data_IF_220453765363
#
_entry.id   IF_220453765363
#
_cell.length_a   1.000
_cell.length_b   1.000
_cell.length_c   1.000
_cell.angle_alpha   90.00
_cell.angle_beta   90.00
_cell.angle_gamma   90.00
#
_symmetry.space_group_name_H-M   'P 1'
#
loop_
_entity.id
_entity.type
_entity.pdbx_description
1 polymer ?
#
# COMPACT_ATOMS: atom_id res chain seq x y z
N UNK A 1 7.53 -42.51 -34.79
CA UNK A 1 7.51 -41.59 -33.41
C UNK A 1 8.91 -40.64 -33.65
N UNK A 2 8.55 -39.12 -33.73
CA UNK A 2 9.31 -38.19 -33.73
C UNK A 2 8.63 -37.48 -32.66
N UNK A 3 8.85 -37.37 -31.65
CA UNK A 3 7.79 -35.91 -30.83
C UNK A 3 7.98 -34.86 -31.45
N UNK A 4 7.15 -34.29 -31.21
CA UNK A 4 6.81 -32.69 -31.21
C UNK A 4 7.12 -31.83 -30.12
N UNK A 5 8.68 -31.53 -29.97
CA UNK A 5 8.70 -30.29 -28.72
C UNK A 5 7.79 -29.54 -29.03
N UNK A 6 6.70 -29.33 -27.68
CA UNK A 6 6.33 -28.27 -27.49
C UNK A 6 6.68 -27.19 -26.77
N UNK A 7 7.02 -25.95 -27.69
CA UNK A 7 8.01 -24.95 -27.06
C UNK A 7 7.34 -24.08 -25.89
N UNK A 8 7.16 -23.59 -24.89
CA UNK A 8 6.57 -23.12 -23.98
C UNK A 8 7.07 -22.00 -23.77
N UNK A 9 5.34 -20.87 -23.87
CA UNK A 9 5.81 -19.58 -24.03
C UNK A 9 6.66 -18.98 -22.84
N UNK A 10 6.93 -17.94 -22.99
CA UNK A 10 7.95 -17.40 -22.03
C UNK A 10 6.91 -16.73 -20.56
N UNK A 11 6.96 -17.17 -19.46
CA UNK A 11 6.13 -16.69 -18.54
C UNK A 11 6.48 -14.89 -18.13
N UNK A 12 6.32 -14.08 -18.32
CA UNK A 12 6.67 -12.70 -18.32
C UNK A 12 6.66 -12.70 -16.93
N UNK A 13 7.79 -12.95 -15.62
CA UNK A 13 7.82 -12.74 -14.14
C UNK A 13 8.19 -11.09 -14.18
N UNK A 14 6.67 -10.50 -13.69
CA UNK A 14 7.37 -9.12 -12.93
C UNK A 14 7.71 -9.06 -11.76
N UNK A 15 9.30 -8.91 -11.94
CA UNK A 15 10.44 -8.43 -10.68
C UNK A 15 9.28 -7.57 -9.97
N UNK A 16 8.98 -7.94 -8.58
CA UNK A 16 8.27 -7.42 -7.47
C UNK A 16 9.65 -7.30 -6.66
N UNK A 17 10.03 -6.30 -6.70
CA UNK A 17 10.73 -5.57 -5.49
C UNK A 17 9.49 -5.22 -4.32
N UNK A 18 10.01 -6.56 -3.24
CA UNK A 18 9.98 -6.24 -1.84
C UNK A 18 10.54 -5.89 -0.84
N UNK A 19 10.78 -4.97 -0.29
CA UNK A 19 11.76 -4.80 0.68
C UNK A 19 11.40 -6.00 1.75
N UNK A 20 12.55 -6.05 2.16
CA UNK A 20 12.53 -7.57 3.16
C UNK A 20 12.66 -6.45 4.37
N UNK A 21 11.43 -6.55 5.33
CA UNK A 21 11.77 -6.53 6.85
C UNK A 21 10.93 -7.93 7.31
N UNK A 22 12.07 -8.48 7.80
CA UNK A 22 12.60 -9.80 8.95
C UNK A 22 11.00 -9.81 9.82
N UNK A 23 10.21 -10.43 9.57
CA UNK A 23 9.01 -10.76 10.27
C UNK A 23 9.64 -12.84 11.32
N UNK A 24 10.32 -12.68 12.39
CA UNK A 24 10.08 -13.25 13.38
C UNK A 24 8.45 -13.69 13.54
N UNK A 25 8.09 -14.61 13.59
CA UNK A 25 7.25 -16.01 13.49
C UNK A 25 7.52 -15.70 15.74
N UNK A 26 6.47 -15.32 16.27
CA UNK A 26 6.29 -16.49 17.35
C UNK A 26 5.12 -16.41 17.82
N UNK A 27 5.11 -17.86 17.78
CA UNK A 27 3.71 -18.59 18.26
C UNK A 27 3.29 -18.15 19.60
N UNK A 28 1.58 -17.40 19.38
CA UNK A 28 1.14 -17.35 20.99
C UNK A 28 0.61 -19.06 21.54
N UNK A 29 1.37 -19.66 22.14
CA UNK A 29 1.31 -20.58 23.19
C UNK A 29 0.97 -19.96 24.74
N UNK A 30 0.13 -20.42 25.50
CA UNK A 30 -0.50 -19.79 26.41
C UNK A 30 0.35 -21.13 27.80
N UNK A 31 1.32 -20.86 28.59
CA UNK A 31 1.12 -21.73 29.59
C UNK A 31 2.04 -21.09 30.98
N UNK A 32 1.72 -20.40 31.90
CA UNK A 32 2.33 -20.26 33.23
C UNK A 32 3.73 -20.56 33.78
N UNK A 33 4.23 -19.87 33.80
CA UNK A 33 5.48 -20.55 35.00
C UNK A 33 6.30 -19.28 36.11
N UNK A 34 6.22 -19.51 37.35
CA UNK A 34 7.34 -18.48 38.08
C UNK A 34 8.34 -18.25 38.00
N UNK A 35 8.51 -17.53 38.46
CA UNK A 35 9.82 -17.12 39.66
C UNK A 35 11.16 -16.58 38.97
N UNK A 36 11.24 -15.06 39.76
CA UNK A 36 12.43 -14.48 40.36
C UNK A 36 14.02 -14.59 39.48
N UNK A 37 14.33 -13.03 39.56
CA UNK A 37 15.52 -12.97 39.77
C UNK A 37 16.10 -10.98 39.72
N UNK A 38 16.39 -9.99 40.39
CA UNK A 38 16.90 -9.87 41.37
C UNK A 38 17.03 -9.01 42.15
N UNK A 39 16.97 -8.85 43.68
CA UNK A 39 16.81 -7.55 44.32
C UNK A 39 17.46 -7.79 45.75
N UNK A 40 19.09 -8.50 45.69
CA UNK A 40 19.67 -8.44 46.77
C UNK A 40 19.66 -7.49 48.24
N UNK A 41 19.20 -7.75 48.92
CA UNK A 41 19.67 -8.25 50.21
C UNK A 41 20.75 -6.83 51.22
N UNK A 42 19.25 -5.58 51.69
CA UNK A 42 20.15 -5.18 52.78
C UNK A 42 19.15 -5.73 53.97
N UNK A 43 18.91 -6.45 54.78
CA UNK A 43 18.10 -7.17 56.10
C UNK A 43 17.98 -5.82 56.76
N UNK A 44 17.27 -6.10 57.89
CA UNK A 44 16.89 -5.72 58.89
C UNK A 44 15.26 -5.93 58.90
N UNK A 45 14.78 -7.34 59.39
CA UNK A 45 14.64 -7.68 60.82
C UNK A 45 12.74 -7.23 61.16
N UNK A 46 11.87 -8.17 61.14
CA UNK A 46 10.40 -7.78 61.30
C UNK A 46 11.36 -7.51 62.94
N UNK A 47 10.73 -6.43 63.40
CA UNK A 47 10.91 -5.82 64.89
C UNK A 47 9.74 -6.29 65.15
N UNK A 48 9.29 -6.65 66.81
CA UNK A 48 7.85 -7.43 67.02
C UNK A 48 7.88 -6.34 67.52
N UNK A 49 7.23 -5.23 67.21
CA UNK A 49 7.23 -3.72 68.06
C UNK A 49 6.15 -2.71 67.50
N UNK A 50 5.68 -3.27 66.24
CA UNK A 50 4.43 -2.31 66.00
C UNK A 50 3.43 -2.90 66.58
N UNK A 51 3.77 -2.15 67.84
CA UNK A 51 1.89 -1.73 68.10
C UNK A 51 2.07 -0.94 67.67
N UNK A 52 0.42 -0.81 66.86
CA UNK A 52 -0.07 1.02 67.44
C UNK A 52 -0.12 1.24 68.72
N UNK A 53 0.92 2.24 68.60
CA UNK A 53 1.01 2.93 70.27
C UNK A 53 0.07 3.73 69.71
N UNK A 54 -1.08 3.46 70.52
CA UNK A 54 -2.47 4.50 71.26
C UNK A 54 -1.85 5.86 71.60
N UNK A 55 -1.52 7.13 70.59
CA UNK A 55 -0.43 8.11 71.12
C UNK A 55 -1.50 9.13 71.80
N UNK A 56 -1.32 9.29 73.04
CA UNK A 56 -1.56 9.62 73.86
C UNK A 56 -2.17 11.03 73.38
N UNK A 57 -3.57 11.44 73.62
CA UNK A 57 -4.29 12.55 73.34
C UNK A 57 -3.30 13.88 73.65
N UNK A 58 -2.98 13.74 74.60
CA UNK A 58 -2.11 14.96 75.17
C UNK A 58 -0.53 15.11 74.60
N UNK A 59 -0.15 14.23 74.02
CA UNK A 59 0.59 14.23 72.93
C UNK A 59 0.97 14.71 71.82
N UNK A 60 -0.61 14.60 71.09
CA UNK A 60 -0.87 14.85 69.68
C UNK A 60 -1.07 16.22 70.26
N UNK A 61 -2.08 17.11 71.11
CA UNK A 61 -2.29 18.75 71.47
C UNK A 61 -0.61 18.90 71.80
N UNK A 62 0.20 18.79 72.54
CA UNK A 62 1.46 18.87 72.82
C UNK A 62 2.01 19.23 71.24
N UNK A 63 1.98 18.08 70.92
CA UNK A 63 3.12 18.39 69.24
C UNK A 63 1.80 19.58 68.50
N UNK A 64 1.04 19.48 68.74
CA UNK A 64 0.19 20.86 67.75
C UNK A 64 0.54 21.76 68.61
N UNK A 65 0.60 22.12 69.91
CA UNK A 65 0.59 23.47 70.08
C UNK A 65 2.39 23.76 69.75
N UNK A 66 3.55 22.74 70.34
CA UNK A 66 4.59 23.07 69.65
C UNK A 66 4.93 23.77 68.21
N UNK A 67 4.29 22.65 67.40
CA UNK A 67 4.29 23.59 65.92
C UNK A 67 3.76 24.94 65.72
N UNK A 68 2.70 24.80 66.61
CA UNK A 68 1.76 25.74 66.31
C UNK A 68 2.91 27.33 66.86
N UNK A 69 3.27 27.10 68.00
CA UNK A 69 4.61 28.45 68.78
C UNK A 69 5.69 28.44 68.31
N UNK A 70 6.14 27.19 67.55
CA UNK A 70 7.66 27.39 66.95
C UNK A 70 6.99 28.08 65.37
N UNK A 71 6.20 28.19 65.21
CA UNK A 71 6.02 28.22 63.41
C UNK A 71 6.54 27.08 62.52
N UNK A 72 6.77 25.38 62.96
CA UNK A 72 6.91 24.63 61.44
C UNK A 72 5.82 24.03 61.18
N UNK A 73 5.64 24.20 60.24
CA UNK A 73 4.61 23.02 59.43
C UNK A 73 5.07 22.24 58.74
N UNK A 74 4.98 20.70 59.27
CA UNK A 74 5.98 20.21 58.68
C UNK A 74 5.10 19.45 57.52
N UNK A 75 3.96 19.39 56.76
CA UNK A 75 3.13 19.35 55.69
C UNK A 75 2.93 20.28 54.77
N UNK A 76 3.84 21.88 54.66
CA UNK A 76 4.49 22.51 54.45
C UNK A 76 5.06 22.11 52.70
N UNK A 77 5.92 21.25 52.91
CA UNK A 77 6.44 20.36 51.93
C UNK A 77 5.91 19.99 50.36
N UNK A 78 4.66 18.78 51.59
CA UNK A 78 4.14 18.28 50.62
C UNK A 78 2.85 19.20 50.37
N UNK A 79 2.29 20.14 50.41
CA UNK A 79 1.71 21.29 49.96
C UNK A 79 2.42 22.19 48.74
N UNK A 80 3.87 22.41 48.99
CA UNK A 80 4.54 22.64 48.21
C UNK A 80 5.00 21.74 46.86
N UNK A 81 5.14 20.43 46.88
CA UNK A 81 4.87 19.73 46.03
C UNK A 81 3.56 19.46 45.36
N UNK A 82 2.32 19.24 45.90
CA UNK A 82 1.25 19.57 45.15
C UNK A 82 0.90 20.35 44.12
N UNK A 83 1.39 21.70 44.56
CA UNK A 83 1.04 22.66 44.25
C UNK A 83 1.69 23.04 42.88
N UNK A 84 3.03 22.35 43.12
CA UNK A 84 4.04 22.46 41.82
C UNK A 84 3.82 21.59 40.78
N UNK A 85 3.30 20.16 41.44
CA UNK A 85 2.54 19.26 40.37
C UNK A 85 1.14 20.01 39.27
N UNK A 86 0.46 20.50 40.21
CA UNK A 86 -0.58 20.92 39.66
C UNK A 86 -0.02 21.97 38.13
N UNK A 87 1.11 22.81 38.90
CA UNK A 87 1.45 23.96 38.18
C UNK A 87 2.48 22.94 36.67
N UNK A 88 2.74 21.98 36.88
CA UNK A 88 3.70 21.20 35.81
C UNK A 88 2.68 20.27 35.00
N UNK A 89 1.50 20.26 35.37
CA UNK A 89 -0.11 20.06 34.58
C UNK A 89 -0.60 20.97 34.12
N UNK A 90 -0.58 21.95 34.92
CA UNK A 90 -1.22 23.02 34.03
C UNK A 90 -0.33 24.08 32.56
N UNK A 91 0.87 23.76 33.05
CA UNK A 91 2.00 24.06 32.02
C UNK A 91 1.68 23.39 30.82
N UNK A 92 1.85 21.73 30.98
CA UNK A 92 1.65 20.70 30.16
C UNK A 92 0.37 21.14 29.18
N UNK A 93 -0.55 21.21 29.84
CA UNK A 93 -2.03 21.73 29.50
C UNK A 93 -1.96 22.44 28.38
N UNK A 94 -1.79 24.13 29.16
CA UNK A 94 -1.41 24.72 28.05
C UNK A 94 -1.01 24.52 26.88
N UNK A 95 0.67 23.93 27.08
CA UNK A 95 1.51 23.46 25.97
C UNK A 95 0.70 22.61 24.52
N UNK A 96 -0.07 22.06 25.47
CA UNK A 96 -1.58 20.77 24.37
C UNK A 96 -1.98 21.36 23.73
N UNK A 97 -2.87 22.56 24.61
CA UNK A 97 -4.16 23.19 24.19
C UNK A 97 -3.67 25.11 23.41
N UNK A 98 -2.16 25.38 23.26
CA UNK A 98 -1.43 26.15 22.53
C UNK A 98 -2.39 26.06 20.80
N UNK A 99 -1.94 27.15 20.33
CA UNK A 99 -2.48 27.44 19.05
C UNK A 99 -1.03 27.15 18.19
N UNK A 100 0.27 26.83 19.19
CA UNK A 100 1.61 26.92 18.42
C UNK A 100 1.47 24.70 18.29
N UNK A 101 0.81 24.38 18.91
CA UNK A 101 0.77 22.85 18.92
C UNK A 101 -0.18 22.25 18.01
N UNK A 102 -0.98 22.94 17.32
CA UNK A 102 -1.78 22.44 15.84
C UNK A 102 -1.05 21.87 14.61
N UNK A 103 -0.18 22.70 14.45
CA UNK A 103 0.44 22.39 13.23
C UNK A 103 1.28 20.85 13.14
N UNK A 104 1.44 20.49 14.41
CA UNK A 104 2.01 19.49 15.29
C UNK A 104 1.02 18.06 15.11
N UNK A 105 -0.50 18.45 15.58
CA UNK A 105 -1.43 17.31 15.15
C UNK A 105 -2.35 17.30 14.08
N UNK A 106 -2.22 18.08 13.01
CA UNK A 106 -2.40 18.13 11.59
C UNK A 106 -1.55 17.62 10.61
N UNK A 107 -0.02 17.22 11.56
CA UNK A 107 0.80 16.99 10.36
C UNK A 107 0.69 15.12 11.47
N UNK A 108 0.74 15.04 12.72
CA UNK A 108 0.34 13.70 13.29
C UNK A 108 -1.18 12.86 12.79
N UNK A 109 -1.61 13.78 12.46
CA UNK A 109 -3.55 13.29 11.83
C UNK A 109 -3.07 12.49 10.26
N UNK A 110 -2.35 13.70 9.62
CA UNK A 110 -1.79 13.21 8.20
C UNK A 110 -1.24 12.24 8.12
N UNK A 111 -0.64 11.83 9.18
CA UNK A 111 0.57 10.45 8.77
C UNK A 111 -0.12 9.41 9.53
N UNK A 112 -1.26 9.43 10.62
CA UNK A 112 -2.03 8.58 10.48
C UNK A 112 -3.26 8.28 9.36
N UNK A 113 -3.42 8.88 8.79
CA UNK A 113 -4.26 8.89 7.66
C UNK A 113 -3.35 8.39 6.28
N UNK A 114 -2.08 8.47 6.36
CA UNK A 114 -1.24 7.84 5.58
C UNK A 114 -1.07 6.22 5.31
N UNK A 115 -0.76 6.12 6.94
CA UNK A 115 -0.97 4.63 7.28
C UNK A 115 -2.46 4.08 7.23
N UNK A 116 -3.48 4.40 7.34
CA UNK A 116 -4.56 3.83 7.58
C UNK A 116 -5.23 3.35 5.48
N UNK A 117 -4.76 4.64 5.05
CA UNK A 117 -4.91 4.11 3.91
C UNK A 117 -3.76 3.37 2.65
N UNK A 118 -2.66 3.31 3.49
CA UNK A 118 -1.97 2.34 3.17
C UNK A 118 -2.18 0.64 3.65
N UNK A 119 -3.08 0.85 4.99
CA UNK A 119 -3.05 -0.71 5.07
C UNK A 119 -4.60 -1.26 4.29
N UNK A 120 -5.12 -0.11 4.03
CA UNK A 120 -6.28 -0.62 3.08
C UNK A 120 -5.81 -1.14 1.65
N UNK A 121 -4.90 -0.03 1.10
CA UNK A 121 -4.18 -0.46 -0.21
C UNK A 121 -3.59 -1.88 -0.16
N UNK A 122 -2.89 -2.15 0.82
CA UNK A 122 -2.22 -3.50 1.07
C UNK A 122 -3.51 -4.56 1.75
N UNK A 123 -4.57 -4.15 1.99
CA UNK A 123 -5.72 -5.40 1.97
C UNK A 123 -6.71 -5.64 0.31
N UNK A 124 -6.59 -4.47 -0.39
CA UNK A 124 -6.80 -4.68 -1.99
C UNK A 124 -5.91 -5.34 -2.83
N UNK A 125 -4.49 -5.09 -2.65
CA UNK A 125 -3.43 -5.87 -2.70
C UNK A 125 -3.86 -7.56 -2.65
N UNK A 126 -4.03 -7.89 -1.52
CA UNK A 126 -3.86 -9.58 -0.92
C UNK A 126 -5.57 -9.75 -2.20
N UNK A 127 -6.37 -8.94 -1.81
CA UNK A 127 -7.47 -9.85 -2.93
C UNK A 127 -7.33 -9.65 -4.18
N UNK A 128 -6.19 -8.68 -4.56
CA UNK A 128 -5.98 -8.77 -6.37
C UNK A 128 -4.36 -10.45 -6.53
N UNK A 129 -3.95 -10.60 -5.29
CA UNK A 129 -3.45 -11.67 -5.47
C UNK A 129 -3.84 -13.22 -5.05
N UNK A 130 -5.24 -13.45 -4.44
CA UNK A 130 -6.41 -14.48 -4.19
C UNK A 130 -6.88 -14.64 -5.41
N UNK A 131 -7.21 -13.73 -6.22
CA UNK A 131 -7.90 -13.17 -7.60
C UNK A 131 -6.70 -14.26 -8.53
N UNK A 132 -5.85 -13.98 -8.37
CA UNK A 132 -5.13 -15.05 -9.29
C UNK A 132 -3.93 -16.12 -9.09
N UNK A 133 -4.92 -16.50 -8.10
CA UNK A 133 -4.36 -18.05 -7.70
C UNK A 133 -5.78 -18.74 -8.57
N UNK A 134 -4.56 -19.97 -9.43
CA UNK A 134 -5.93 -20.78 -10.24
C UNK A 134 -6.28 -21.24 -9.59
N UNK A 135 -7.70 -21.48 -10.18
CA UNK A 135 -8.65 -22.69 -9.75
C UNK A 135 -8.43 -23.93 -10.49
N UNK A 136 -7.98 -24.79 -10.20
CA UNK A 136 -7.85 -26.30 -11.50
C UNK A 136 -9.25 -26.39 -12.11
N UNK A 137 -8.93 -26.59 -13.56
CA UNK A 137 -9.83 -27.20 -14.66
C UNK A 137 -9.19 -28.40 -15.02
N UNK A 138 -10.32 -29.64 -14.44
CA UNK A 138 -10.00 -30.95 -15.16
C UNK A 138 -10.72 -30.91 -16.55
N UNK A 139 -9.63 -30.81 -17.27
CA UNK A 139 -9.81 -30.68 -19.04
C UNK A 139 -9.93 -32.50 -19.56
N UNK A 140 -9.95 -33.42 -18.84
CA UNK A 140 -10.17 -34.66 -18.79
C UNK A 140 -11.75 -34.86 -18.43
N UNK A 141 -12.49 -33.79 -17.76
CA UNK A 141 -14.02 -33.74 -17.75
C UNK A 141 -14.79 -33.47 -18.82
N UNK A 142 -16.23 -34.16 -18.64
CA UNK A 142 -17.20 -33.34 -19.50
C UNK A 142 -17.01 -32.55 -19.53
N UNK A 143 -17.61 -31.68 -21.14
CA UNK A 143 -17.85 -30.44 -21.04
C UNK A 143 -18.77 -29.35 -20.05
N UNK A 144 -19.71 -30.49 -20.09
CA UNK A 144 -20.85 -29.37 -18.83
C UNK A 144 -19.81 -29.24 -17.64
N UNK A 145 -19.37 -30.00 -16.97
CA UNK A 145 -18.48 -29.93 -15.91
C UNK A 145 -17.31 -28.90 -15.78
N UNK A 146 -16.53 -28.81 -17.18
CA UNK A 146 -15.57 -27.86 -17.55
C UNK A 146 -16.47 -26.11 -17.19
N UNK A 147 -17.15 -26.02 -18.36
CA UNK A 147 -18.16 -25.43 -18.16
C UNK A 147 -18.86 -24.30 -16.53
N UNK A 148 -19.10 -25.49 -15.79
CA UNK A 148 -19.33 -24.83 -14.29
C UNK A 148 -18.46 -24.55 -13.76
N UNK A 149 -17.13 -25.31 -14.06
CA UNK A 149 -16.15 -25.40 -13.41
C UNK A 149 -15.20 -23.74 -13.63
N UNK A 150 -15.30 -23.41 -14.63
CA UNK A 150 -14.78 -22.02 -15.61
C UNK A 150 -15.97 -21.13 -15.05
N UNK A 151 -17.51 -21.25 -14.84
CA UNK A 151 -18.20 -20.04 -13.85
C UNK A 151 -18.16 -19.87 -12.74
N UNK A 152 -17.21 -20.98 -11.93
CA UNK A 152 -16.90 -20.86 -10.61
C UNK A 152 -15.55 -20.33 -10.87
N UNK A 153 -15.01 -20.33 -11.20
CA UNK A 153 -13.82 -19.74 -11.47
C UNK A 153 -14.34 -18.01 -11.51
N UNK A 154 -14.41 -17.88 -12.34
CA UNK A 154 -14.97 -16.29 -12.84
C UNK A 154 -15.38 -15.84 -11.78
N UNK A 155 -16.67 -15.96 -11.17
CA UNK A 155 -17.36 -16.07 -10.44
C UNK A 155 -16.19 -15.69 -9.44
N UNK A 156 -15.69 -16.47 -8.94
CA UNK A 156 -14.53 -16.17 -7.75
C UNK A 156 -13.72 -15.09 -7.65
N UNK A 157 -13.00 -14.87 -9.14
CA UNK A 157 -11.95 -13.61 -9.43
C UNK A 157 -12.94 -12.40 -9.65
N UNK A 158 -13.90 -12.43 -9.94
CA UNK A 158 -14.71 -11.18 -9.95
C UNK A 158 -15.40 -10.66 -8.62
N UNK A 159 -15.69 -11.86 -7.78
CA UNK A 159 -15.70 -11.30 -6.29
C UNK A 159 -14.24 -10.80 -5.65
N UNK A 160 -13.33 -10.90 -5.98
CA UNK A 160 -11.98 -10.88 -5.48
C UNK A 160 -11.67 -9.46 -5.97
N UNK A 161 -11.94 -9.25 -7.35
CA UNK A 161 -11.59 -8.48 -7.81
C UNK A 161 -12.61 -6.47 -7.57
N UNK A 162 -14.01 -7.30 -6.81
CA UNK A 162 -14.77 -5.67 -6.14
C UNK A 162 -14.59 -5.69 -5.22
N UNK A 163 -14.13 -6.76 -4.07
CA UNK A 163 -13.45 -6.46 -3.11
C UNK A 163 -11.88 -5.35 -2.95
N UNK A 164 -11.38 -6.15 -4.11
CA UNK A 164 -10.17 -5.31 -3.86
C UNK A 164 -10.16 -3.56 -4.04
N UNK A 165 -11.70 -3.70 -5.41
CA UNK A 165 -11.99 -2.28 -5.43
C UNK A 165 -12.52 -1.53 -4.13
N UNK A 166 -13.00 -1.81 -3.75
CA UNK A 166 -13.81 -1.33 -2.42
C UNK A 166 -12.62 -1.10 -1.26
N UNK A 167 -11.65 -1.20 -1.18
CA UNK A 167 -11.00 -1.41 -0.40
C UNK A 167 -10.06 -0.27 -0.91
N UNK A 168 -9.34 -0.29 -2.32
CA UNK A 168 -8.86 1.05 -3.17
C UNK A 168 -9.90 2.39 -2.51
N UNK A 169 -11.15 1.94 -3.10
CA UNK A 169 -11.70 3.65 -2.92
C UNK A 169 -11.62 3.92 -1.09
N UNK A 170 -11.74 3.03 -0.10
CA UNK A 170 -11.47 3.53 0.90
C UNK A 170 -10.52 3.98 1.48
N UNK A 171 -9.29 3.63 0.65
CA UNK A 171 -7.61 4.07 0.95
C UNK A 171 -8.38 5.43 0.58
N UNK A 172 -8.80 5.59 -0.95
CA UNK A 172 -8.83 7.22 -1.51
C UNK A 172 -9.90 8.07 -1.10
N UNK A 173 -10.73 7.26 0.18
CA UNK A 173 -11.74 8.60 1.13
C UNK A 173 -10.84 8.59 1.73
N UNK A 174 -9.65 7.99 2.66
CA UNK A 174 -8.75 8.66 3.71
C UNK A 174 -7.68 9.54 3.17
N UNK A 175 -7.11 8.98 2.01
CA UNK A 175 -6.05 9.77 0.99
C UNK A 175 -6.31 10.23 -0.04
N UNK A 176 -6.90 11.29 -0.37
CA UNK A 176 -7.02 11.71 -1.88
C UNK A 176 -6.01 11.98 -2.92
N UNK A 177 -5.07 12.26 -2.26
CA UNK A 177 -3.60 12.57 -2.84
C UNK A 177 -2.71 11.30 -2.83
N UNK A 178 -3.15 10.13 -2.95
CA UNK A 178 -2.75 9.00 -3.22
C UNK A 178 -2.37 7.93 -4.54
N UNK A 179 -1.60 8.52 -5.39
CA UNK A 179 -1.78 7.87 -6.56
C UNK A 179 -1.47 6.72 -6.69
N UNK A 180 -0.73 5.80 -5.43
CA UNK A 180 -0.35 4.39 -6.05
C UNK A 180 -2.18 4.06 -5.12
N UNK A 181 -2.91 4.25 -4.57
CA UNK A 181 -4.19 4.05 -4.53
C UNK A 181 -5.05 4.06 -5.95
N UNK A 182 -4.72 5.06 -6.59
CA UNK A 182 -5.39 5.61 -8.09
C UNK A 182 -4.87 4.66 -9.21
N UNK A 183 -3.58 4.49 -9.07
CA UNK A 183 -2.65 3.39 -9.75
C UNK A 183 -3.69 1.72 -9.28
N UNK A 184 -3.98 1.30 -8.42
CA UNK A 184 -4.29 -0.07 -8.20
C UNK A 184 -5.91 -0.30 -8.50
N UNK A 185 -6.36 0.84 -8.18
CA UNK A 185 -7.62 0.71 -8.19
C UNK A 185 -7.99 0.74 -9.75
N UNK A 186 -7.51 1.32 -10.70
CA UNK A 186 -6.61 1.41 -12.28
C UNK A 186 -7.00 0.06 -12.69
N UNK A 187 -5.84 -0.43 -12.38
CA UNK A 187 -5.35 -1.95 -12.42
C UNK A 187 -6.20 -2.64 -11.87
N UNK A 188 -6.89 -2.69 -11.16
CA UNK A 188 -8.29 -3.55 -10.53
C UNK A 188 -9.35 -3.52 -11.77
N UNK A 189 -9.51 -2.27 -12.58
CA UNK A 189 -10.44 -2.00 -13.11
C UNK A 189 -10.28 -2.73 -14.72
N UNK A 190 -8.75 -2.68 -14.82
CA UNK A 190 -7.99 -3.21 -16.32
C UNK A 190 -8.31 -4.53 -15.78
N UNK A 191 -7.97 -5.48 -14.94
CA UNK A 191 -7.80 -6.79 -14.57
C UNK A 191 -9.61 -6.99 -15.19
N UNK A 192 -10.38 -6.48 -14.43
CA UNK A 192 -11.76 -7.01 -14.42
C UNK A 192 -12.56 -6.64 -16.05
N UNK A 193 -12.06 -5.83 -16.93
CA UNK A 193 -12.64 -5.90 -17.78
C UNK A 193 -11.30 -7.14 -18.79
N UNK A 194 -10.69 -7.62 -18.26
CA UNK A 194 -9.62 -8.88 -19.00
C UNK A 194 -10.32 -10.05 -18.28
N UNK A 195 -10.91 -9.97 -17.41
CA UNK A 195 -11.72 -11.16 -16.73
C UNK A 195 -12.92 -11.25 -17.74
N UNK A 196 -14.02 -10.12 -17.64
CA UNK A 196 -15.18 -10.54 -18.32
C UNK A 196 -15.01 -10.43 -19.70
N UNK A 197 -13.74 -9.94 -20.45
CA UNK A 197 -13.54 -10.21 -22.09
C UNK A 197 -12.73 -12.17 -22.49
N UNK A 198 -12.08 -12.34 -21.18
CA UNK A 198 -11.64 -13.65 -21.39
C UNK A 198 -12.66 -14.80 -21.18
N UNK A 199 -13.36 -14.22 -20.26
CA UNK A 199 -14.82 -15.20 -20.10
C UNK A 199 -15.70 -15.46 -20.96
N UNK A 200 -15.70 -14.82 -21.43
CA UNK A 200 -16.09 -14.49 -22.52
C UNK A 200 -16.27 -15.47 -23.96
N UNK A 201 -14.59 -15.14 -24.10
CA UNK A 201 -13.91 -15.94 -25.04
C UNK A 201 -14.11 -17.68 -25.23
N UNK A 202 -13.95 -17.70 -23.73
CA UNK A 202 -14.07 -19.19 -23.13
C UNK A 202 -15.40 -20.02 -23.08
N UNK A 203 -16.19 -18.88 -22.89
CA UNK A 203 -17.85 -19.39 -22.95
C UNK A 203 -17.81 -19.92 -24.72
N UNK A 204 -17.07 -19.28 -25.41
CA UNK A 204 -17.85 -19.82 -27.66
C UNK A 204 -18.88 -18.80 -27.76
N UNK A 205 -19.79 -17.84 -26.68
CA UNK A 205 -20.86 -17.01 -27.46
C UNK A 205 -20.08 -16.37 -27.93
N UNK A 206 -21.22 -15.87 -29.38
CA UNK A 206 -21.27 -15.19 -30.14
C UNK A 206 -21.13 -13.45 -30.40
N UNK A 207 -19.74 -13.22 -30.37
CA UNK A 207 -19.77 -11.68 -30.03
C UNK A 207 -20.86 -10.36 -30.25
N UNK A 208 -21.31 -11.30 -31.81
CA UNK A 208 -22.11 -10.22 -32.26
C UNK A 208 -23.32 -9.92 -31.75
N UNK A 209 -23.70 -11.03 -30.53
CA UNK A 209 -25.25 -10.75 -29.54
C UNK A 209 -24.86 -10.03 -28.02
N UNK A 210 -23.35 -9.94 -27.74
CA UNK A 210 -22.64 -9.65 -26.62
C UNK A 210 -22.79 -7.59 -26.57
N UNK A 211 -23.32 -7.80 -25.13
CA UNK A 211 -23.38 -6.08 -24.91
C UNK A 211 -21.57 -5.65 -24.26
N UNK A 212 -20.83 -4.81 -24.94
CA UNK A 212 -19.45 -4.79 -24.65
C UNK A 212 -19.27 -3.57 -23.56
N UNK A 213 -20.57 -2.78 -23.37
CA UNK A 213 -20.72 -1.56 -22.33
C UNK A 213 -20.20 -1.84 -21.47
N UNK A 214 -19.98 -3.01 -20.37
CA UNK A 214 -19.49 -2.57 -18.83
C UNK A 214 -17.89 -2.86 -19.17
N UNK A 215 -17.64 -4.07 -19.91
CA UNK A 215 -15.66 -3.99 -20.61
C UNK A 215 -15.27 -3.16 -20.89
N UNK A 216 -15.70 -2.24 -21.64
CA UNK A 216 -15.06 -0.67 -22.38
C UNK A 216 -15.68 0.14 -21.43
N UNK A 217 -16.55 0.71 -20.34
CA UNK A 217 -16.41 1.30 -19.45
C UNK A 217 -15.81 1.17 -17.93
N UNK A 218 -15.21 -0.25 -18.13
CA UNK A 218 -14.21 -0.23 -17.20
C UNK A 218 -12.95 -0.14 -17.89
N UNK A 219 -12.64 -0.35 -19.17
CA UNK A 219 -10.72 0.28 -19.66
C UNK A 219 -11.00 1.87 -19.92
N UNK A 220 -12.60 2.11 -19.97
CA UNK A 220 -12.06 4.03 -19.81
C UNK A 220 -12.08 4.85 -18.56
N UNK A 221 -12.55 4.22 -17.26
CA UNK A 221 -12.39 4.37 -15.58
C UNK A 221 -11.25 3.61 -15.77
N UNK A 222 -10.30 2.41 -16.18
CA UNK A 222 -9.12 2.39 -15.78
C UNK A 222 -7.93 3.26 -15.97
N UNK A 223 -8.24 3.84 -17.67
CA UNK A 223 -7.66 4.72 -18.24
C UNK A 223 -7.98 6.45 -17.75
N UNK A 224 -8.52 6.62 -17.38
CA UNK A 224 -8.91 7.58 -16.63
C UNK A 224 -8.18 7.81 -15.04
N UNK A 225 -8.41 6.64 -14.41
CA UNK A 225 -7.54 6.59 -13.45
C UNK A 225 -5.64 6.50 -13.09
N UNK A 226 -5.56 5.73 -14.51
CA UNK A 226 -4.20 6.04 -14.96
C UNK A 226 -3.37 7.10 -15.14
N UNK A 227 -4.16 8.27 -15.63
CA UNK A 227 -4.03 9.37 -16.20
C UNK A 227 -4.22 10.11 -15.04
N UNK A 228 -5.04 10.58 -14.35
CA UNK A 228 -4.74 10.99 -13.34
C UNK A 228 -3.99 10.72 -11.96
N UNK A 229 -3.82 9.55 -11.27
CA UNK A 229 -2.26 9.04 -10.67
C UNK A 229 -1.55 9.22 -11.50
N UNK A 230 -0.76 9.55 -12.84
CA UNK A 230 0.08 10.01 -13.24
C UNK A 230 0.29 11.35 -13.31
N UNK A 231 -0.34 11.97 -13.43
CA UNK A 231 -0.59 13.74 -13.04
C UNK A 231 -0.40 13.86 -11.34
N UNK A 232 -1.13 13.33 -10.92
CA UNK A 232 -0.84 13.40 -9.46
C UNK A 232 1.10 13.06 -8.94
N UNK A 233 1.35 12.01 -9.89
CA UNK A 233 3.06 11.29 -9.32
C UNK A 233 4.09 12.54 -9.56
N UNK A 234 3.63 12.61 -10.66
CA UNK A 234 4.75 13.84 -11.41
C UNK A 234 4.63 15.42 -11.00
N UNK A 235 3.61 15.69 -10.30
CA UNK A 235 3.17 16.77 -9.16
C UNK A 235 3.92 16.99 -8.02
N UNK A 236 4.12 15.33 -7.61
CA UNK A 236 4.62 15.05 -6.05
C UNK A 236 6.11 14.99 -6.46
N UNK A 237 6.40 14.45 -7.41
CA UNK A 237 7.87 14.41 -8.10
C UNK A 237 8.86 15.76 -8.24
N UNK A 238 8.02 16.98 -8.78
CA UNK A 238 8.33 17.90 -8.79
C UNK A 238 8.38 18.94 -8.04
N UNK A 239 7.66 18.59 -6.97
CA UNK A 239 7.13 19.18 -5.62
C UNK A 239 8.89 18.49 -4.85
N UNK A 240 8.72 17.56 -4.67
CA UNK A 240 10.11 16.93 -4.38
C UNK A 240 11.41 17.37 -4.70
N UNK A 241 11.43 17.67 -6.02
CA UNK A 241 12.85 18.09 -6.73
C UNK A 241 13.22 19.49 -6.09
N UNK A 242 11.93 20.11 -6.22
CA UNK A 242 11.77 21.98 -5.39
C UNK A 242 12.69 22.15 -4.35
N UNK A 243 11.95 20.83 -3.16
CA UNK A 243 12.06 21.16 -2.20
C UNK A 243 13.55 20.53 -1.92
N UNK A 244 14.15 20.02 -2.53
CA UNK A 244 15.74 19.83 -2.45
C UNK A 244 16.45 21.04 -2.99
N UNK A 245 15.92 21.64 -4.12
CA UNK A 245 16.79 22.89 -4.30
C UNK A 245 16.38 23.82 -3.51
N UNK A 246 15.32 23.61 -2.53
CA UNK A 246 15.58 25.04 -1.45
C UNK A 246 15.40 24.29 -0.43
N UNK A 247 16.25 24.02 0.26
CA UNK A 247 16.39 22.93 1.95
C UNK A 247 15.98 24.40 2.58
N UNK A 248 16.03 25.72 2.75
CA UNK A 248 16.11 26.61 3.45
C UNK A 248 14.56 27.29 3.46
N UNK A 249 13.32 26.79 2.92
CA UNK A 249 12.09 27.35 3.03
C UNK A 249 11.20 26.30 4.03
N UNK A 250 11.68 25.26 4.12
CA UNK A 250 11.66 24.09 5.61
C UNK A 250 12.17 24.03 6.82
N UNK A 251 12.74 24.83 7.31
CA UNK A 251 13.38 25.48 8.49
C UNK A 251 12.89 24.13 9.52
N UNK A 252 11.78 23.36 9.34
CA UNK A 252 11.01 22.53 10.68
C UNK A 252 11.16 20.95 10.66
N UNK A 253 11.93 20.37 9.87
CA UNK A 253 12.24 19.03 9.39
C UNK A 253 13.26 18.56 10.43
N UNK A 254 14.77 19.57 10.18
CA UNK A 254 15.73 19.06 10.71
C UNK A 254 15.79 18.88 12.53
N UNK A 255 14.82 19.73 12.92
CA UNK A 255 14.76 18.71 14.65
C UNK A 255 14.94 17.41 15.15
N UNK A 256 13.94 16.83 13.72
CA UNK A 256 14.00 15.63 14.50
C UNK A 256 14.89 14.69 13.99
N UNK A 257 15.75 14.96 12.85
CA UNK A 257 17.02 14.44 12.44
C UNK A 257 18.26 14.22 13.59
N UNK A 258 17.99 16.04 14.61
CA UNK A 258 18.52 15.81 15.80
C UNK A 258 18.71 15.30 16.82
N UNK A 259 17.61 14.90 17.09
CA UNK A 259 16.83 14.36 18.36
C UNK A 259 17.13 12.58 18.28
N UNK A 260 17.80 12.01 16.80
CA UNK A 260 18.10 10.43 16.92
C UNK A 260 19.84 10.45 17.12
N UNK A 261 20.38 11.97 17.28
CA UNK A 261 21.80 12.07 17.30
C UNK A 261 22.40 12.14 18.69
N UNK A 262 21.31 12.98 19.93
CA UNK A 262 22.11 12.72 21.28
C UNK A 262 20.90 12.07 22.15
N UNK A 263 21.58 11.01 22.10
CA UNK A 263 21.40 9.25 22.49
C UNK A 263 22.35 8.26 22.61
N UNK A 264 22.85 8.16 23.22
CA UNK A 264 23.91 6.81 23.15
C UNK A 264 25.01 5.89 22.74
N UNK A 265 25.72 5.51 22.70
CA UNK A 265 26.81 5.49 22.32
C UNK A 265 26.94 4.03 21.18
N UNK A 266 27.80 4.29 20.31
CA UNK A 266 28.75 3.20 19.72
C UNK A 266 27.87 1.80 19.13
N UNK A 267 27.11 2.42 18.04
CA UNK A 267 26.85 1.49 16.74
C UNK A 267 26.52 2.10 15.93
N UNK A 268 27.38 2.64 14.55
CA UNK A 268 26.46 3.34 13.38
C UNK A 268 26.02 2.06 12.59
N UNK A 269 24.30 2.08 13.02
CA UNK A 269 23.61 1.47 11.79
C UNK A 269 23.17 2.85 11.16
N UNK A 270 24.13 3.21 10.01
CA UNK A 270 23.47 4.15 8.97
C UNK A 270 22.41 3.85 9.10
N UNK A 271 21.74 4.96 9.33
CA UNK A 271 19.85 5.43 9.17
C UNK A 271 20.21 5.69 7.66
N UNK A 272 19.96 4.63 6.54
CA UNK A 272 20.31 4.82 4.97
C UNK A 272 19.33 5.66 4.54
N UNK A 273 19.90 6.92 4.51
CA UNK A 273 18.89 8.08 3.68
C UNK A 273 19.10 8.27 2.07
N UNK A 274 18.33 7.62 1.55
CA UNK A 274 18.44 7.50 0.28
C UNK A 274 18.98 9.04 -0.44
N UNK A 275 20.14 8.46 -1.21
CA UNK A 275 20.84 9.87 -1.96
C UNK A 275 19.65 10.44 -2.86
N UNK A 276 20.27 11.65 -3.10
CA UNK A 276 19.49 12.22 -4.39
C UNK A 276 19.23 11.39 -5.82
N UNK A 277 20.86 10.71 -5.98
CA UNK A 277 21.24 9.92 -7.22
C UNK A 277 19.82 8.80 -7.28
N UNK A 278 19.90 7.73 -5.83
CA UNK A 278 18.81 6.89 -5.76
C UNK A 278 17.77 7.43 -5.96
N UNK A 279 16.88 8.61 -5.41
CA UNK A 279 15.35 9.15 -5.28
C UNK A 279 15.46 9.00 -6.93
N UNK A 280 16.30 9.93 -7.61
CA UNK A 280 16.29 10.50 -9.40
C UNK A 280 16.14 8.65 -10.09
N UNK A 281 16.62 7.66 -9.50
CA UNK A 281 16.54 6.40 -10.12
C UNK A 281 15.08 5.73 -9.78
N UNK A 282 14.79 5.97 -8.64
CA UNK A 282 13.35 4.97 -7.74
C UNK A 282 12.27 5.88 -8.84
N UNK A 283 12.67 7.43 -9.20
CA UNK A 283 11.67 8.19 -10.11
C UNK A 283 11.33 7.73 -11.77
N UNK A 284 12.62 7.41 -12.08
CA UNK A 284 13.26 7.06 -13.22
C UNK A 284 12.30 5.54 -13.49
N UNK A 285 12.39 4.90 -12.80
CA UNK A 285 12.11 3.41 -12.86
C UNK A 285 10.42 3.09 -12.29
N UNK A 286 9.78 4.50 -11.78
CA UNK A 286 8.67 4.87 -11.64
C UNK A 286 7.77 5.01 -12.24
N UNK A 287 8.57 5.96 -13.25
CA UNK A 287 8.09 6.43 -14.27
C UNK A 287 7.82 5.49 -15.69
N UNK A 288 8.75 4.77 -15.72
CA UNK A 288 9.11 3.73 -16.80
C UNK A 288 7.61 2.28 -16.69
N UNK A 289 7.73 2.16 -14.97
CA UNK A 289 6.41 1.25 -14.90
C UNK A 289 5.28 1.96 -14.69
N UNK A 290 4.87 3.50 -14.45
CA UNK A 290 3.62 3.56 -15.21
C UNK A 290 3.40 3.72 -16.48
N UNK A 291 4.79 3.85 -17.41
CA UNK A 291 4.30 3.61 -18.67
C UNK A 291 4.23 2.44 -19.66
N UNK A 292 4.69 1.15 -18.74
CA UNK A 292 4.87 -0.12 -19.12
C UNK A 292 3.13 -0.36 -18.69
N UNK A 293 2.90 -0.28 -17.64
CA UNK A 293 1.46 -0.59 -17.76
C UNK A 293 0.20 0.25 -17.89
N UNK A 294 0.59 1.41 -18.69
CA UNK A 294 -0.51 2.08 -19.16
C UNK A 294 -0.54 1.60 -20.75
N UNK A 295 0.63 1.62 -21.30
CA UNK A 295 0.84 1.03 -22.87
C UNK A 295 0.07 -0.47 -22.65
N UNK A 296 0.36 -1.42 -21.21
CA UNK A 296 -0.48 -2.39 -21.56
C UNK A 296 -2.08 -2.79 -21.62
N UNK A 297 -2.58 -1.51 -20.94
CA UNK A 297 -3.83 -1.46 -20.75
C UNK A 297 -4.52 -1.23 -21.98
N UNK A 298 -4.16 0.30 -22.82
CA UNK A 298 -4.22 0.28 -24.04
C UNK A 298 -4.32 -0.74 -25.44
N UNK A 299 -2.91 -1.61 -25.03
CA UNK A 299 -2.69 -2.70 -25.89
C UNK A 299 -4.02 -3.74 -25.97
N UNK A 300 -4.43 -4.37 -24.85
CA UNK A 300 -5.33 -4.80 -24.45
C UNK A 300 -6.73 -4.04 -24.96
N UNK A 301 -7.14 -3.08 -24.75
CA UNK A 301 -8.13 -2.27 -25.14
C UNK A 301 -8.51 -2.48 -26.55
N UNK A 302 -7.05 -2.33 -27.64
CA UNK A 302 -6.79 -2.58 -28.78
C UNK A 302 -7.61 -3.42 -29.29
N UNK A 303 -7.08 -4.84 -28.68
CA UNK A 303 -7.30 -6.13 -29.33
C UNK A 303 -8.65 -6.65 -28.80
N UNK A 304 -9.59 -6.28 -27.57
CA UNK A 304 -10.85 -6.17 -27.46
C UNK A 304 -11.69 -5.52 -28.70
N UNK A 305 -11.22 -4.05 -28.75
CA UNK A 305 -12.46 -2.94 -29.85
C UNK A 305 -11.54 -3.79 -30.87
N UNK A 306 -10.71 -4.33 -31.10
CA UNK A 306 -10.67 -4.97 -32.88
C UNK A 306 -11.10 -6.09 -33.60
N UNK A 307 -11.30 -6.95 -32.29
CA UNK A 307 -12.31 -8.28 -32.19
C UNK A 307 -13.82 -8.15 -32.21
N UNK A 308 -14.41 -7.17 -31.42
CA UNK A 308 -15.66 -6.61 -31.88
C UNK A 308 -15.74 -5.38 -32.79
N UNK A 309 -15.05 -5.06 -33.63
CA UNK A 309 -15.30 -4.45 -34.76
C UNK A 309 -15.26 -2.70 -34.80
N UNK A 310 -15.16 -2.47 -33.39
CA UNK A 310 -15.12 -1.27 -32.90
C UNK A 310 -14.24 -0.11 -33.16
N UNK A 311 -14.78 0.78 -34.52
CA UNK A 311 -13.70 1.81 -34.65
C UNK A 311 -12.73 2.87 -33.68
N UNK A 312 -11.85 2.84 -34.19
CA UNK A 312 -10.79 3.65 -32.96
C UNK A 312 -9.84 2.60 -32.36
N UNK A 313 -10.07 1.35 -32.58
CA UNK A 313 -8.83 0.07 -31.61
C UNK A 313 -7.24 0.79 -32.52
N UNK A 314 -7.25 1.12 -33.27
CA UNK A 314 -6.07 1.08 -33.86
C UNK A 314 -5.10 2.67 -32.97
N UNK A 315 -5.78 3.68 -32.62
CA UNK A 315 -5.61 4.72 -32.63
C UNK A 315 -5.06 4.10 -30.85
N UNK A 316 -6.06 3.19 -30.72
CA UNK A 316 -5.06 2.63 -28.68
C UNK A 316 -4.07 2.28 -29.18
N UNK A 317 -4.04 1.20 -30.08
CA UNK A 317 -2.49 0.48 -30.51
C UNK A 317 -1.34 1.81 -30.84
N UNK A 318 -1.98 2.68 -31.50
CA UNK A 318 -0.90 3.46 -31.64
C UNK A 318 -0.48 3.90 -30.12
N UNK A 319 -1.62 4.24 -29.31
CA UNK A 319 -1.19 5.08 -27.78
C UNK A 319 -0.55 4.31 -27.15
N UNK A 320 -0.26 3.04 -27.82
CA UNK A 320 -0.15 2.01 -26.47
C UNK A 320 1.71 1.81 -26.81
N UNK A 321 1.89 2.12 -28.24
CA UNK A 321 3.59 1.49 -28.93
C UNK A 321 4.44 2.89 -28.27
N UNK A 322 3.36 4.43 -27.99
CA UNK A 322 3.88 5.36 -27.65
C UNK A 322 4.28 5.19 -26.44
N UNK A 323 3.41 4.44 -25.31
CA UNK A 323 3.55 4.34 -24.27
C UNK A 323 4.74 3.43 -23.68
N UNK A 324 4.89 2.21 -24.40
CA UNK A 324 5.88 1.25 -24.06
C UNK A 324 7.54 2.07 -25.00
N UNK A 325 7.39 2.81 -25.92
CA UNK A 325 8.62 3.56 -25.92
C UNK A 325 9.05 4.81 -25.22
N UNK A 326 8.18 5.34 -24.36
CA UNK A 326 7.99 6.08 -23.16
C UNK A 326 8.44 5.14 -21.51
N UNK A 327 8.04 4.14 -22.15
CA UNK A 327 8.74 2.95 -20.93
C UNK A 327 10.29 2.31 -21.04
N UNK A 328 11.24 2.65 -21.98
CA UNK A 328 12.11 2.53 -22.27
C UNK A 328 11.87 0.79 -23.08
N UNK A 329 10.92 0.56 -23.56
CA UNK A 329 10.75 -1.09 -23.55
C UNK A 329 11.68 -1.14 -25.52
N UNK A 330 12.45 -1.93 -25.57
CA UNK A 330 13.05 -2.40 -26.96
C UNK A 330 12.23 -2.40 -28.25
N UNK A 331 12.81 -2.02 -29.40
CA UNK A 331 11.93 -1.93 -30.48
C UNK A 331 11.89 -2.94 -31.10
N UNK A 332 11.88 -4.52 -30.60
CA UNK A 332 12.01 -5.54 -31.10
C UNK A 332 11.17 -6.26 -30.11
N UNK A 333 11.09 -6.22 -29.12
CA UNK A 333 9.73 -6.19 -27.81
C UNK A 333 8.66 -5.55 -28.22
N UNK A 334 8.51 -4.11 -28.87
CA UNK A 334 7.34 -3.57 -29.67
C UNK A 334 6.67 -4.47 -31.10
N UNK A 335 7.91 -4.31 -31.90
CA UNK A 335 7.54 -5.14 -32.87
C UNK A 335 6.59 -6.24 -32.72
N UNK A 336 7.62 -7.10 -31.88
CA UNK A 336 6.52 -8.53 -31.66
C UNK A 336 5.77 -8.78 -30.88
N UNK A 337 5.32 -7.54 -30.17
CA UNK A 337 3.75 -7.13 -29.62
C UNK A 337 2.89 -6.45 -30.39
N UNK A 338 3.36 -5.60 -31.18
CA UNK A 338 2.51 -5.43 -32.39
C UNK A 338 2.10 -6.26 -33.47
N UNK A 339 3.31 -7.38 -33.78
CA UNK A 339 2.73 -8.77 -34.59
C UNK A 339 1.84 -9.23 -34.07
N UNK A 340 2.21 -9.70 -32.87
CA UNK A 340 0.65 -10.51 -31.88
C UNK A 340 -0.49 -9.78 -32.04
N UNK A 341 -0.53 -8.51 -32.05
CA UNK A 341 -2.10 -8.18 -32.19
C UNK A 341 -3.20 -8.38 -33.11
N UNK A 342 -4.21 -8.94 -32.77
CA UNK A 342 -5.27 -9.70 -33.40
C UNK A 342 -6.02 -9.39 -34.63
N UNK A 343 -5.56 -8.08 -35.21
CA UNK A 343 -5.32 -7.67 -36.32
C UNK A 343 -4.73 -7.50 -37.93
N UNK A 344 -3.64 -8.47 -36.92
CA UNK A 344 -2.58 -9.17 -37.99
C UNK A 344 -3.29 -10.50 -38.50
N UNK A 345 -3.91 -11.42 -37.72
CA UNK A 345 -4.00 -12.77 -37.78
C UNK A 345 -5.54 -12.38 -39.02
N UNK A 346 -6.42 -11.52 -39.03
CA UNK A 346 -7.38 -11.03 -39.59
C UNK A 346 -7.16 -11.06 -41.06
N UNK A 347 -5.77 -10.08 -41.14
CA UNK A 347 -5.35 -9.30 -42.30
C UNK A 347 -4.22 -11.05 -43.21
N UNK A 348 -3.67 -12.06 -42.04
CA UNK A 348 -2.99 -13.37 -42.92
C UNK A 348 -4.10 -13.77 -43.65
N UNK A 349 -5.37 -14.44 -42.60
CA UNK A 349 -6.75 -14.97 -43.47
C UNK A 349 -7.21 -14.57 -44.68
N UNK A 350 -7.25 -12.89 -44.78
CA UNK A 350 -8.19 -12.30 -46.25
C UNK A 350 -6.89 -12.49 -47.16
N UNK A 351 -5.68 -12.38 -46.67
CA UNK A 351 -4.77 -12.96 -47.48
C UNK A 351 -4.37 -14.17 -48.48
N UNK A 352 -5.01 -14.94 -47.43
CA UNK A 352 -5.11 -16.78 -48.53
C UNK A 352 -6.33 -16.69 -49.31
N UNK A 353 -7.37 -16.23 -49.24
CA UNK A 353 -8.63 -16.61 -50.13
C UNK A 353 -8.75 -15.60 -51.19
N UNK A 354 -7.49 -15.00 -51.43
CA UNK A 354 -7.26 -14.06 -52.98
C UNK A 354 -6.06 -15.11 -53.96
N UNK A 355 -5.73 -16.41 -53.32
CA UNK A 355 -4.86 -17.04 -53.94
C UNK A 355 -5.59 -18.63 -54.42
N UNK A 356 -6.55 -18.53 -54.69
CA UNK A 356 -6.91 -19.59 -55.42
C UNK A 356 -7.81 -19.42 -57.07
N UNK A 357 -6.31 -19.70 -58.03
CA UNK A 357 -6.96 -19.18 -59.44
C UNK A 357 -7.78 -20.56 -59.66
N UNK A 358 -9.01 -19.91 -60.50
CA UNK A 358 -10.31 -21.23 -60.82
C UNK A 358 -9.26 -22.10 -62.37
N UNK A 359 -9.80 -23.17 -62.73
CA UNK A 359 -9.07 -24.07 -63.37
C UNK A 359 -9.32 -23.24 -64.86
#
# INVERSE_FOLDING_TARGET
>A
EEEEEVEEKPVIEEVISSPTESLSETEINTEKTDKEVEKEKASSSEDPETKELEMDDWLFDFAHLFRTHVGIDPDAHIDLHELGMELCSEALEETVTSEKAQPLFDKASAKFQEVAALAFFNWGNVHMCAARKRIPLDESAGKEVVAAQLQTAYEWVKERYTLAKEKYEQALSIKPDFYEGLLALGQQQFEMAKLHWSYLLAQKIDISGWDPSETLNLFDSAEAKMKDATEMWEKLEEQRMDDLKNPNSNKKEEVSKRRKKQGGDGNEEVSETITAEEAAEQATAMRSQIHLFWGNMLFERSQVECKIGKDGWNKNLDSAVERFKLAGASEADIATVVKNHCSNEAAATEGDEKKVPAP
#
